data_IF_140658800728
#
_entry.id   IF_140658800728
#
_cell.length_a   1.000
_cell.length_b   1.000
_cell.length_c   1.000
_cell.angle_alpha   90.00
_cell.angle_beta   90.00
_cell.angle_gamma   90.00
#
_symmetry.space_group_name_H-M   'P 1'
#
loop_
_entity.id
_entity.type
_entity.pdbx_description
1 polymer ?
#
# COMPACT_ATOMS: atom_id res chain seq x y z
N UNK A 1 -62.90 -34.17 -40.36
CA UNK A 1 -63.18 -33.93 -38.96
C UNK A 1 -63.41 -34.90 -37.72
N UNK A 2 -62.82 -35.15 -37.05
CA UNK A 2 -62.94 -36.08 -35.65
C UNK A 2 -61.51 -36.50 -35.16
N UNK A 3 -61.72 -35.98 -34.32
CA UNK A 3 -60.41 -35.85 -32.90
C UNK A 3 -60.43 -37.25 -32.47
N UNK A 4 -59.44 -38.24 -32.07
CA UNK A 4 -59.36 -39.16 -30.56
C UNK A 4 -58.40 -40.03 -30.13
N UNK A 5 -57.76 -39.95 -29.52
CA UNK A 5 -57.15 -40.88 -28.50
C UNK A 5 -55.68 -41.50 -29.31
N UNK A 6 -54.78 -41.39 -28.77
CA UNK A 6 -54.32 -41.81 -27.14
C UNK A 6 -53.30 -42.78 -27.07
N UNK A 7 -52.73 -43.27 -26.02
CA UNK A 7 -51.62 -44.51 -26.07
C UNK A 7 -50.34 -44.32 -25.74
N UNK A 8 -49.30 -44.30 -24.04
CA UNK A 8 -47.99 -44.36 -24.59
C UNK A 8 -47.17 -45.31 -24.74
N UNK A 9 -46.09 -45.06 -24.46
CA UNK A 9 -45.35 -46.27 -23.89
C UNK A 9 -43.64 -46.63 -24.73
N UNK A 10 -42.80 -46.36 -23.80
CA UNK A 10 -41.32 -46.92 -24.14
C UNK A 10 -40.44 -46.51 -25.49
N UNK A 11 -39.58 -46.05 -24.70
CA UNK A 11 -37.91 -46.49 -25.16
C UNK A 11 -36.93 -45.46 -24.53
N UNK A 12 -35.99 -45.46 -23.86
CA UNK A 12 -34.85 -46.53 -22.95
C UNK A 12 -33.70 -45.24 -23.47
N UNK A 13 -32.48 -45.48 -22.77
CA UNK A 13 -31.46 -45.46 -22.95
C UNK A 13 -30.86 -44.75 -21.82
N UNK A 14 -30.17 -45.28 -20.93
CA UNK A 14 -28.80 -45.25 -20.31
C UNK A 14 -28.03 -43.96 -20.02
N UNK A 15 -27.96 -42.97 -19.17
CA UNK A 15 -27.11 -41.98 -19.51
C UNK A 15 -26.90 -41.69 -17.68
N UNK A 16 -25.37 -40.91 -17.64
CA UNK A 16 -24.65 -41.14 -16.86
C UNK A 16 -25.33 -40.33 -15.36
N UNK A 17 -25.31 -40.75 -14.25
CA UNK A 17 -25.16 -39.93 -12.97
C UNK A 17 -24.79 -39.01 -12.67
N UNK A 18 -24.87 -37.50 -13.30
CA UNK A 18 -24.17 -36.61 -12.90
C UNK A 18 -23.83 -36.55 -11.66
N UNK A 19 -22.38 -37.08 -11.46
CA UNK A 19 -21.86 -36.98 -10.27
C UNK A 19 -21.95 -35.98 -10.21
N UNK A 20 -22.73 -34.90 -8.83
CA UNK A 20 -22.66 -34.01 -8.33
C UNK A 20 -20.71 -33.94 -8.09
N UNK A 21 -20.61 -32.90 -8.91
CA UNK A 21 -19.14 -32.11 -8.85
C UNK A 21 -18.84 -31.62 -7.64
N UNK A 22 -18.32 -31.91 -6.77
CA UNK A 22 -18.19 -31.12 -5.40
C UNK A 22 -17.41 -29.85 -6.01
N UNK A 23 -18.47 -28.72 -5.95
CA UNK A 23 -17.91 -27.69 -5.79
C UNK A 23 -16.39 -27.59 -5.09
N UNK A 24 -15.67 -27.80 -5.22
CA UNK A 24 -14.45 -27.55 -4.37
C UNK A 24 -14.49 -26.31 -4.08
N UNK A 25 -14.93 -25.96 -2.57
CA UNK A 25 -15.05 -24.53 -1.99
C UNK A 25 -13.47 -23.94 -2.15
N UNK A 26 -12.78 -23.91 -2.77
CA UNK A 26 -12.03 -22.95 -3.51
C UNK A 26 -12.14 -21.17 -3.63
N UNK A 27 -12.98 -21.00 -1.76
CA UNK A 27 -12.88 -19.53 -1.61
C UNK A 27 -11.76 -18.92 -1.88
N UNK A 28 -12.04 -17.82 -3.06
CA UNK A 28 -10.26 -17.13 -3.52
C UNK A 28 -10.25 -16.63 -2.36
N UNK A 29 -8.54 -17.01 -2.43
CA UNK A 29 -7.65 -16.24 -1.78
C UNK A 29 -7.75 -14.82 -1.97
N UNK A 30 -7.57 -14.17 -1.15
CA UNK A 30 -7.96 -12.87 -1.08
C UNK A 30 -6.72 -12.17 -1.96
N UNK A 31 -7.05 -11.66 -3.28
CA UNK A 31 -5.96 -11.47 -4.25
C UNK A 31 -5.18 -10.06 -3.81
N UNK A 32 -4.08 -10.62 -3.52
CA UNK A 32 -3.28 -9.89 -3.07
C UNK A 32 -2.32 -8.92 -3.55
N UNK A 33 -3.25 -7.67 -3.75
CA UNK A 33 -2.72 -6.58 -4.78
C UNK A 33 -1.40 -5.50 -4.20
N UNK A 34 -0.49 -5.56 -4.91
CA UNK A 34 1.01 -5.31 -4.95
C UNK A 34 0.56 -3.51 -5.14
N UNK A 35 -0.44 -2.25 -4.47
CA UNK A 35 -0.11 -1.39 -5.48
C UNK A 35 1.45 -0.72 -5.65
N UNK A 36 1.69 -0.17 -7.22
CA UNK A 36 2.93 0.59 -7.27
C UNK A 36 2.83 1.55 -6.41
N UNK A 37 4.13 1.91 -5.98
CA UNK A 37 4.67 2.59 -4.95
C UNK A 37 4.62 3.97 -5.68
N UNK A 38 3.92 5.20 -5.04
CA UNK A 38 3.86 6.43 -5.30
C UNK A 38 5.55 6.80 -5.16
N UNK A 39 5.64 7.47 -6.25
CA UNK A 39 7.71 7.93 -6.57
C UNK A 39 7.60 9.07 -6.91
N UNK A 40 8.45 9.63 -6.45
CA UNK A 40 8.86 10.91 -6.75
C UNK A 40 10.26 11.41 -7.38
N UNK A 41 10.59 11.71 -8.24
CA UNK A 41 11.87 11.53 -9.37
C UNK A 41 12.42 12.65 -9.42
N UNK A 42 13.91 12.99 -8.48
CA UNK A 42 14.43 13.77 -8.83
C UNK A 42 15.78 14.06 -9.78
N UNK A 43 16.25 15.06 -9.80
CA UNK A 43 17.85 15.05 -11.04
C UNK A 43 18.64 13.84 -10.71
N UNK A 44 18.72 13.71 -9.57
CA UNK A 44 20.23 12.97 -8.97
C UNK A 44 19.68 11.74 -8.00
N UNK A 45 18.07 11.49 -7.69
CA UNK A 45 17.62 10.51 -6.38
C UNK A 45 16.43 10.43 -6.55
N UNK A 46 15.54 9.68 -6.03
CA UNK A 46 13.83 9.20 -5.89
C UNK A 46 14.01 9.13 -4.94
N UNK A 47 12.55 9.59 -3.77
CA UNK A 47 11.93 9.14 -3.10
C UNK A 47 10.76 8.11 -3.43
N UNK A 48 10.75 6.99 -2.69
CA UNK A 48 9.01 6.27 -2.98
C UNK A 48 8.39 6.06 -1.75
N UNK A 49 6.90 5.88 -1.69
CA UNK A 49 5.95 5.99 -0.88
C UNK A 49 5.19 4.54 -1.00
N UNK A 50 5.28 3.63 -0.33
CA UNK A 50 4.68 2.06 -0.48
C UNK A 50 3.75 1.90 0.49
N UNK A 51 2.16 1.68 0.59
CA UNK A 51 1.36 1.61 2.03
C UNK A 51 1.91 -0.02 2.50
N UNK A 52 1.99 -0.08 3.78
CA UNK A 52 1.59 -1.32 3.85
C UNK A 52 0.37 -1.62 4.82
N UNK A 53 -0.68 -2.81 4.44
CA UNK A 53 -2.10 -2.11 5.23
C UNK A 53 -1.92 -2.66 6.91
N UNK A 54 -2.39 -2.50 7.36
CA UNK A 54 -3.05 -3.16 8.61
C UNK A 54 -2.74 -4.97 8.80
N UNK A 55 -2.06 -5.52 9.62
CA UNK A 55 -2.65 -6.96 9.54
C UNK A 55 -3.55 -7.54 10.58
N UNK A 56 -4.22 -8.06 10.51
CA UNK A 56 -5.47 -8.57 11.31
C UNK A 56 -5.41 -10.06 11.70
N UNK A 57 -5.95 -10.42 12.99
CA UNK A 57 -5.80 -12.03 13.54
C UNK A 57 -7.13 -12.24 14.07
N UNK A 58 -7.68 -13.52 14.04
CA UNK A 58 -9.02 -13.48 14.78
C UNK A 58 -8.69 -14.97 15.65
N UNK A 59 -9.42 -14.28 16.83
CA UNK A 59 -8.58 -15.40 18.43
C UNK A 59 -10.08 -16.63 17.76
N UNK A 60 -9.62 -17.98 18.80
CA UNK A 60 -10.80 -18.93 18.60
C UNK A 60 -12.05 -18.60 19.00
N UNK A 61 -12.83 -17.37 19.75
CA UNK A 61 -13.79 -16.55 19.91
C UNK A 61 -13.93 -16.02 18.65
N UNK A 62 -13.03 -15.58 17.93
CA UNK A 62 -13.85 -15.17 16.75
C UNK A 62 -13.97 -13.39 17.09
N UNK A 63 -13.16 -13.24 17.64
CA UNK A 63 -12.59 -11.61 18.01
C UNK A 63 -11.74 -11.54 16.97
N UNK A 64 -11.82 -10.10 16.11
CA UNK A 64 -11.28 -9.95 15.24
C UNK A 64 -10.21 -8.64 16.15
N UNK A 65 -9.32 -8.47 15.33
CA UNK A 65 -8.35 -7.83 16.12
C UNK A 65 -6.80 -7.61 15.42
N UNK A 66 -6.75 -5.99 15.40
CA UNK A 66 -5.19 -5.41 14.56
C UNK A 66 -3.84 -6.06 15.52
N UNK A 67 -3.84 -7.35 15.11
CA UNK A 67 -1.79 -7.36 15.38
C UNK A 67 -1.21 -6.42 15.16
N UNK A 68 -0.95 -5.90 13.86
CA UNK A 68 0.40 -4.72 13.51
C UNK A 68 -0.61 -3.58 12.48
N UNK A 69 -0.15 -2.44 13.55
CA UNK A 69 -1.13 -1.20 12.26
C UNK A 69 -0.18 -0.99 11.24
N UNK A 70 -0.68 -0.72 9.80
CA UNK A 70 -0.13 -0.50 8.41
C UNK A 70 0.54 0.91 9.06
N UNK A 71 1.93 0.37 8.10
CA UNK A 71 2.53 1.51 7.63
C UNK A 71 2.91 2.02 6.72
N UNK A 72 3.40 3.17 6.42
CA UNK A 72 4.11 3.84 4.88
C UNK A 72 5.73 4.02 5.05
N UNK A 73 6.06 2.73 4.23
CA UNK A 73 7.31 2.44 3.96
C UNK A 73 7.70 3.65 3.02
N UNK A 74 8.79 4.71 3.29
CA UNK A 74 9.33 5.97 2.84
C UNK A 74 11.10 5.16 2.16
N UNK A 75 11.04 4.82 0.99
CA UNK A 75 12.41 5.14 0.69
C UNK A 75 13.00 5.86 -0.39
N UNK A 76 14.46 5.98 -0.49
CA UNK A 76 15.38 7.13 -0.61
C UNK A 76 16.71 6.42 -1.70
N UNK A 77 16.40 6.38 -2.92
CA UNK A 77 17.89 5.69 -3.38
C UNK A 77 18.38 6.98 -4.85
N UNK A 78 19.84 6.79 -4.75
CA UNK A 78 20.96 7.55 -5.68
C UNK A 78 20.37 6.95 -6.41
N UNK A 79 20.53 7.91 -7.95
CA UNK A 79 20.28 7.88 -9.37
C UNK A 79 21.76 7.27 -9.75
N UNK A 80 21.94 6.21 -10.50
CA UNK A 80 23.11 6.14 -11.03
C UNK A 80 24.00 6.87 -11.98
N UNK A 81 25.31 7.04 -12.40
CA UNK A 81 25.39 7.40 -13.05
C UNK A 81 25.38 7.75 -14.45
N UNK A 82 25.06 9.35 -15.23
CA UNK A 82 24.76 8.85 -16.74
C UNK A 82 25.59 8.46 -17.28
N UNK A 83 25.30 7.66 -18.33
CA UNK A 83 23.75 7.98 -19.35
C UNK A 83 22.51 7.17 -18.26
N UNK A 84 22.86 6.59 -17.62
CA UNK A 84 22.21 5.25 -17.22
C UNK A 84 20.92 6.31 -16.17
N UNK A 85 19.32 5.47 -16.74
CA UNK A 85 17.72 6.05 -15.84
C UNK A 85 18.04 4.83 -14.67
N UNK A 86 18.93 4.45 -14.31
CA UNK A 86 18.52 3.71 -13.18
C UNK A 86 18.92 3.90 -11.63
N UNK A 87 18.70 3.40 -10.89
CA UNK A 87 18.85 4.28 -9.35
C UNK A 87 19.47 2.66 -8.68
N UNK A 88 20.50 3.34 -7.51
CA UNK A 88 21.32 2.04 -7.44
C UNK A 88 20.70 1.65 -6.17
N UNK A 89 20.20 0.35 -5.80
CA UNK A 89 19.85 0.11 -4.95
C UNK A 89 20.50 -0.26 -4.14
N UNK A 90 21.50 -0.44 -3.88
CA UNK A 90 22.75 -0.67 -2.57
C UNK A 90 22.73 0.92 -1.80
N UNK A 91 22.43 1.73 -2.39
CA UNK A 91 22.35 3.47 -2.14
C UNK A 91 21.07 3.10 -1.09
N UNK A 92 19.84 2.21 -1.32
CA UNK A 92 18.73 2.41 -0.66
C UNK A 92 18.41 2.37 0.63
N UNK A 93 18.09 3.40 1.20
CA UNK A 93 17.87 3.95 2.52
C UNK A 93 16.27 4.11 2.88
N UNK A 94 15.83 3.18 3.45
CA UNK A 94 14.17 2.98 4.02
C UNK A 94 13.78 3.21 5.58
N UNK A 95 12.88 3.90 5.61
CA UNK A 95 12.37 4.00 6.79
C UNK A 95 10.43 3.68 6.80
N UNK A 96 9.79 3.42 8.03
CA UNK A 96 8.79 3.05 8.38
C UNK A 96 8.23 4.46 9.26
N UNK A 97 7.04 4.61 8.52
CA UNK A 97 6.05 5.95 9.28
C UNK A 97 4.81 4.80 9.84
N UNK A 98 4.66 5.28 10.99
CA UNK A 98 3.36 5.01 11.34
C UNK A 98 2.22 6.10 10.89
N UNK A 99 1.09 5.69 11.39
CA UNK A 99 -0.23 6.64 11.37
C UNK A 99 0.06 7.88 12.07
N UNK A 100 0.97 8.14 13.02
CA UNK A 100 1.23 9.51 13.60
C UNK A 100 1.88 10.52 12.60
N UNK A 101 3.06 9.86 12.51
CA UNK A 101 4.08 10.24 11.18
C UNK A 101 3.29 10.68 9.83
N UNK A 102 2.75 10.06 9.45
CA UNK A 102 2.12 10.29 8.36
C UNK A 102 0.83 11.56 8.38
N UNK A 103 0.42 11.73 9.56
CA UNK A 103 -0.49 12.86 9.88
C UNK A 103 0.62 13.90 10.00
N UNK A 104 1.71 13.85 10.29
CA UNK A 104 2.27 15.33 10.16
C UNK A 104 2.94 15.92 8.97
N UNK A 105 3.23 14.49 8.18
CA UNK A 105 3.38 15.09 7.06
C UNK A 105 1.63 15.42 5.76
N UNK A 106 1.05 15.00 6.18
CA UNK A 106 -0.60 16.03 6.11
C UNK A 106 -0.46 17.30 6.37
N UNK A 107 -0.34 17.39 7.33
CA UNK A 107 -0.30 18.71 8.29
C UNK A 107 0.67 19.58 8.24
N UNK A 108 1.84 19.34 6.78
CA UNK A 108 2.99 20.05 6.51
C UNK A 108 2.25 21.26 5.60
N UNK A 109 2.22 22.31 5.57
CA UNK A 109 1.80 23.35 4.71
C UNK A 109 2.45 23.95 3.94
N UNK A 110 2.94 23.53 2.32
CA UNK A 110 3.66 23.87 1.53
C UNK A 110 3.45 25.47 1.09
N UNK A 111 2.63 26.43 1.18
CA UNK A 111 2.21 27.95 1.11
C UNK A 111 3.55 28.70 2.48
N UNK A 112 3.57 27.61 3.30
CA UNK A 112 4.35 28.04 4.88
C UNK A 112 5.99 28.40 4.48
N UNK A 113 6.53 29.64 4.34
CA UNK A 113 8.06 29.53 3.98
C UNK A 113 8.60 28.72 5.47
N UNK A 114 8.51 28.88 6.42
CA UNK A 114 8.96 27.80 7.70
C UNK A 114 8.73 26.24 7.95
N UNK A 115 8.05 25.72 6.61
CA UNK A 115 7.53 24.48 6.64
C UNK A 115 8.88 23.34 6.81
N UNK A 116 8.83 22.50 7.97
CA UNK A 116 9.56 21.81 7.73
C UNK A 116 9.27 20.47 8.51
N UNK A 117 9.11 19.34 8.20
CA UNK A 117 8.52 17.50 8.85
C UNK A 117 9.63 17.04 9.05
N UNK A 118 10.15 16.83 10.78
CA UNK A 118 11.47 15.73 10.76
C UNK A 118 10.67 14.99 11.57
N UNK A 119 11.04 13.62 10.84
CA UNK A 119 10.78 12.62 11.57
C UNK A 119 12.41 11.89 12.25
N UNK A 120 12.00 11.63 13.67
CA UNK A 120 13.72 10.84 13.51
C UNK A 120 13.30 9.52 13.93
N UNK A 121 14.04 8.48 13.91
CA UNK A 121 14.41 7.21 14.39
C UNK A 121 15.89 6.67 15.11
N UNK A 122 16.02 5.40 15.61
CA UNK A 122 17.46 4.91 15.97
C UNK A 122 18.44 5.12 14.95
N UNK A 123 18.47 4.98 14.03
CA UNK A 123 19.44 4.72 12.70
C UNK A 123 19.08 5.85 11.75
N UNK A 124 17.82 6.39 11.37
CA UNK A 124 18.06 7.28 10.55
C UNK A 124 16.96 8.34 10.61
N UNK A 125 17.00 9.42 9.57
CA UNK A 125 16.13 10.70 10.31
C UNK A 125 15.61 11.22 8.59
N UNK A 126 13.99 11.26 8.65
CA UNK A 126 13.37 11.32 7.35
C UNK A 126 13.32 12.81 7.34
N UNK A 127 13.11 13.82 6.44
CA UNK A 127 12.53 15.11 6.19
C UNK A 127 11.75 16.09 5.63
N UNK A 128 11.26 16.66 5.26
CA UNK A 128 10.77 17.09 4.10
C UNK A 128 10.48 18.56 4.84
N UNK A 129 11.32 19.34 3.59
CA UNK A 129 11.25 21.29 4.29
C UNK A 129 11.38 22.05 2.62
N UNK A 130 11.07 23.36 2.96
CA UNK A 130 10.69 24.35 1.25
C UNK A 130 12.27 24.00 0.94
N UNK A 131 12.91 24.24 -0.21
CA UNK A 131 14.03 24.50 -0.85
C UNK A 131 14.45 26.03 -0.96
N UNK A 132 15.43 25.92 -0.24
CA UNK A 132 16.29 27.52 -0.43
C UNK A 132 16.29 28.85 -1.24
N UNK A 133 16.52 27.72 -2.27
CA UNK A 133 16.37 28.55 -3.77
C UNK A 133 15.21 28.27 -4.15
N UNK A 134 14.23 28.14 -3.81
CA UNK A 134 13.29 28.26 -4.75
C UNK A 134 11.70 27.84 -4.26
N UNK A 135 10.83 29.40 -4.46
CA UNK A 135 9.66 29.41 -3.96
C UNK A 135 8.76 27.91 -4.15
N UNK A 136 9.20 27.57 -5.26
CA UNK A 136 7.95 25.88 -5.24
C UNK A 136 9.06 24.60 -5.12
N UNK A 137 10.14 24.70 -4.38
CA UNK A 137 10.53 23.67 -4.19
C UNK A 137 10.36 23.21 -2.98
N UNK A 138 10.70 21.80 -3.31
CA UNK A 138 10.02 20.81 -1.76
C UNK A 138 11.71 19.87 -1.87
N UNK A 139 11.83 19.69 -0.38
CA UNK A 139 13.40 18.77 -0.53
C UNK A 139 13.23 17.73 0.38
N UNK A 140 12.94 16.52 -0.29
CA UNK A 140 12.94 15.49 0.65
C UNK A 140 14.22 14.59 0.89
N UNK A 141 14.36 14.87 2.36
CA UNK A 141 15.81 13.94 2.68
C UNK A 141 15.81 12.93 3.52
N UNK A 142 16.72 12.16 3.43
CA UNK A 142 16.89 11.08 4.36
C UNK A 142 18.45 10.87 4.33
N UNK A 143 18.93 10.73 5.99
CA UNK A 143 19.81 10.70 6.81
C UNK A 143 19.76 9.71 7.63
N UNK A 144 21.34 8.56 7.37
CA UNK A 144 21.52 7.88 8.48
C UNK A 144 22.29 8.37 9.95
N UNK A 145 21.19 8.05 10.98
CA UNK A 145 22.20 9.13 12.38
C UNK A 145 23.81 8.82 12.17
N UNK A 146 24.06 10.14 12.54
CA UNK A 146 25.20 9.82 12.90
C UNK A 146 26.09 9.49 11.67
N UNK A 147 25.82 9.45 10.21
CA UNK A 147 26.14 10.03 8.92
C UNK A 147 26.02 11.19 8.49
N UNK A 148 26.24 12.58 8.83
CA UNK A 148 25.72 13.48 7.55
C UNK A 148 26.00 13.18 6.12
N UNK A 149 27.16 12.86 6.32
CA UNK A 149 27.65 12.31 4.50
C UNK A 149 26.84 11.62 3.69
N UNK A 150 26.33 10.79 4.43
CA UNK A 150 25.21 9.88 3.75
C UNK A 150 23.84 10.05 3.47
N UNK A 151 23.59 11.09 3.81
CA UNK A 151 22.41 11.94 3.19
C UNK A 151 21.92 11.68 1.48
N UNK A 152 20.70 11.32 1.81
CA UNK A 152 20.38 11.35 0.42
C UNK A 152 19.04 12.53 0.39
N UNK A 153 19.38 13.61 -0.71
CA UNK A 153 18.46 14.63 -0.41
C UNK A 153 17.42 14.50 -1.95
N UNK A 154 16.51 14.39 -2.14
CA UNK A 154 15.49 14.46 -3.51
C UNK A 154 14.71 16.12 -3.71
N UNK A 155 15.30 16.59 -5.12
CA UNK A 155 14.80 17.60 -4.86
C UNK A 155 13.17 17.00 -5.65
N UNK A 156 12.17 17.91 -4.90
CA UNK A 156 10.61 17.37 -6.12
C UNK A 156 10.00 19.50 -6.24
N UNK A 157 9.13 19.08 -6.36
CA UNK A 157 7.63 20.59 -6.44
C UNK A 157 6.80 20.88 -5.18
N UNK A 158 6.31 21.84 -5.03
CA UNK A 158 5.02 21.69 -4.09
C UNK A 158 3.99 21.35 -4.89
N UNK A 159 3.32 21.24 -6.02
CA UNK A 159 2.54 19.78 -6.91
C UNK A 159 2.67 18.18 -6.21
N UNK A 160 4.29 17.73 -6.28
CA UNK A 160 4.53 16.44 -5.84
C UNK A 160 4.09 16.05 -5.03
N UNK A 161 4.55 17.61 -3.21
CA UNK A 161 3.93 17.15 -1.79
C UNK A 161 2.46 17.03 -2.25
N UNK A 162 1.93 17.89 -2.52
CA UNK A 162 0.36 18.34 -2.46
C UNK A 162 -0.15 16.51 -3.10
N UNK A 163 0.16 16.61 -3.90
CA UNK A 163 -0.31 14.60 -4.60
C UNK A 163 0.07 13.61 -3.46
N UNK A 164 1.52 13.89 -2.44
CA UNK A 164 1.25 12.92 -1.75
C UNK A 164 0.62 12.83 -0.64
N UNK A 165 0.23 14.29 0.03
CA UNK A 165 -0.37 14.62 1.11
C UNK A 165 -1.97 14.02 0.80
N UNK A 166 -2.65 14.39 -0.88
CA UNK A 166 -3.85 13.48 -1.02
C UNK A 166 -3.99 11.92 -1.25
N UNK A 167 -3.01 11.47 -1.71
CA UNK A 167 -2.90 10.06 -1.46
C UNK A 167 -2.77 9.29 -0.04
N UNK A 168 -1.77 10.35 0.63
CA UNK A 168 -2.33 10.28 2.09
C UNK A 168 -3.38 9.62 2.88
N UNK A 169 -4.12 10.74 2.61
CA UNK A 169 -5.49 10.96 3.01
C UNK A 169 -6.51 10.08 2.68
N UNK A 170 -6.07 9.71 1.45
CA UNK A 170 -6.88 7.94 1.40
C UNK A 170 -6.51 6.59 1.69
N UNK A 171 -5.49 6.89 2.34
CA UNK A 171 -4.94 5.85 2.61
C UNK A 171 -4.80 5.81 4.15
N UNK A 172 -5.02 6.78 5.15
CA UNK A 172 -4.96 6.43 6.19
C UNK A 172 -5.93 6.01 7.05
N UNK A 173 -7.10 5.56 6.38
CA UNK A 173 -8.15 4.93 7.29
C UNK A 173 -7.42 3.14 7.54
N UNK A 174 -7.26 2.71 6.03
CA UNK A 174 -6.74 1.74 5.86
C UNK A 174 -5.62 1.17 6.85
N UNK A 175 -4.37 2.20 7.05
CA UNK A 175 -3.11 2.10 8.04
C UNK A 175 -3.48 2.11 9.16
N UNK A 176 -4.78 2.13 9.67
CA UNK A 176 -5.39 1.99 10.87
C UNK A 176 -5.90 1.24 11.21
N UNK A 177 -6.54 0.42 10.02
CA UNK A 177 -7.34 -0.77 9.69
C UNK A 177 -9.08 -0.53 9.75
N UNK A 178 -9.30 0.78 9.81
CA UNK A 178 -10.62 1.38 10.00
C UNK A 178 -11.50 0.93 8.77
N UNK A 179 -11.11 1.27 8.08
CA UNK A 179 -12.13 0.11 6.89
C UNK A 179 -12.68 -1.12 6.71
N UNK A 180 -12.02 -2.32 7.92
CA UNK A 180 -12.92 -3.23 8.31
C UNK A 180 -13.83 -2.59 9.27
N UNK A 181 -13.80 -1.78 10.21
CA UNK A 181 -15.06 -1.53 11.32
C UNK A 181 -15.80 -0.43 9.74
N UNK A 182 -15.80 0.11 8.66
CA UNK A 182 -16.47 0.92 7.49
C UNK A 182 -16.93 -0.42 6.64
N UNK A 183 -16.66 -1.27 6.93
CA UNK A 183 -17.31 -2.31 6.46
C UNK A 183 -16.74 -3.88 6.38
N UNK A 184 -17.71 -4.21 7.61
CA UNK A 184 -16.99 -5.68 8.17
C UNK A 184 -17.72 -6.73 7.40
N UNK A 185 -18.17 -6.27 6.17
CA UNK A 185 -18.25 -7.59 4.93
C UNK A 185 -16.55 -8.20 4.73
N UNK A 186 -16.13 -7.02 4.70
CA UNK A 186 -14.13 -7.54 4.39
C UNK A 186 -13.59 -8.08 5.36
N UNK A 187 -13.90 -8.47 6.46
CA UNK A 187 -13.17 -8.91 8.00
C UNK A 187 -13.02 -11.10 7.30
N UNK A 188 -12.93 -11.46 6.58
CA UNK A 188 -13.36 -12.85 6.09
C UNK A 188 -11.93 -12.27 5.32
N UNK A 189 -11.64 -11.70 4.31
CA UNK A 189 -10.35 -11.28 3.62
C UNK A 189 -8.86 -10.88 4.29
N UNK A 190 -8.91 -11.06 6.07
CA UNK A 190 -8.39 -10.33 6.21
C UNK A 190 -7.86 -11.10 7.38
N UNK A 191 -8.89 -12.37 7.98
CA UNK A 191 -8.70 -13.31 8.95
C UNK A 191 -7.59 -14.79 8.60
N UNK A 192 -7.32 -14.93 7.57
CA UNK A 192 -6.91 -16.11 6.95
C UNK A 192 -5.64 -15.96 6.97
N UNK A 193 -4.66 -16.72 7.80
CA UNK A 193 -3.16 -17.35 7.61
C UNK A 193 -2.79 -17.26 6.17
N UNK A 194 -1.56 -16.64 6.04
CA UNK A 194 -0.94 -17.23 4.99
C UNK A 194 -0.57 -18.67 4.87
N UNK A 195 -1.59 -19.25 3.81
CA UNK A 195 -0.98 -20.48 3.10
C UNK A 195 0.41 -20.74 3.10
N UNK A 196 1.35 -20.94 3.76
CA UNK A 196 2.46 -21.23 3.69
C UNK A 196 3.05 -22.08 2.46
N UNK A 197 3.36 -21.36 1.60
CA UNK A 197 3.69 -21.77 0.12
C UNK A 197 5.45 -22.08 -0.11
#
# INVERSE_FOLDING_TARGET
MLLSRGGAIRRGLAGPVASLRSFSSSTPSALRVYPNPFSIFGTKSMVMFRPLPSLFSSSEENVFMSRDQGRLMVSVMQREAPPKLTYDKKSKVTLALGGAEVGMILAADPTDSGMSVQIERAESMFSISKAKDSENGIVFKMEKKGNAASAVEVEAVVGDLVCLQSLLQSLLPTLYGWQVVSNPLLLPYFTKPPEQS
#
